data_IF_555532629959
#
_entry.id   IF_555532629959
#
_cell.length_a   1.000
_cell.length_b   1.000
_cell.length_c   1.000
_cell.angle_alpha   90.00
_cell.angle_beta   90.00
_cell.angle_gamma   90.00
#
_symmetry.space_group_name_H-M   'P 1'
#
loop_
_entity.id
_entity.type
_entity.pdbx_description
1 polymer ?
#
# COMPACT_ATOMS: atom_id res chain seq x y z
N UNK A 1 -17.53 10.27 20.09
CA UNK A 1 -18.08 9.52 18.85
C UNK A 1 -17.40 9.54 17.48
N UNK A 2 -17.17 7.89 17.57
CA UNK A 2 -16.07 6.75 17.15
C UNK A 2 -16.19 6.95 15.50
N UNK A 3 -16.97 7.82 14.71
CA UNK A 3 -17.30 8.25 13.85
C UNK A 3 -17.10 9.37 13.05
N UNK A 4 -16.58 10.28 13.85
CA UNK A 4 -15.95 11.66 13.59
C UNK A 4 -14.25 11.52 13.23
N UNK A 5 -14.22 11.61 11.71
CA UNK A 5 -12.92 12.01 11.39
C UNK A 5 -12.28 13.37 11.68
N UNK A 6 -11.84 13.69 12.58
CA UNK A 6 -11.25 14.98 12.84
C UNK A 6 -9.99 14.24 12.75
N UNK A 7 -9.03 15.85 12.24
CA UNK A 7 -7.69 15.71 11.97
C UNK A 7 -6.90 14.88 13.14
N UNK A 8 -7.05 15.29 14.32
CA UNK A 8 -6.67 14.54 15.58
C UNK A 8 -7.01 12.87 15.92
N UNK A 9 -7.51 12.73 14.72
CA UNK A 9 -8.54 10.78 14.16
C UNK A 9 -6.96 10.04 14.37
N UNK A 10 -6.75 9.11 15.22
CA UNK A 10 -5.70 7.75 14.83
C UNK A 10 -4.58 8.37 15.49
N UNK A 11 -4.58 9.20 16.29
CA UNK A 11 -3.10 9.95 16.70
C UNK A 11 -2.65 10.76 15.59
N UNK A 12 -3.71 12.16 15.22
CA UNK A 12 -2.98 12.89 14.05
C UNK A 12 -2.99 12.27 12.49
N UNK A 13 -3.27 11.09 12.74
CA UNK A 13 -3.30 10.40 10.98
C UNK A 13 -4.13 11.10 10.11
N UNK A 14 -5.12 11.11 10.25
CA UNK A 14 -6.02 11.68 9.28
C UNK A 14 -5.44 13.63 8.55
N UNK A 15 -4.58 14.17 9.66
CA UNK A 15 -3.75 15.34 9.48
C UNK A 15 -2.98 14.91 8.53
N UNK A 16 -1.61 14.19 9.10
CA UNK A 16 -0.96 13.47 8.12
C UNK A 16 -1.13 13.06 6.79
N UNK A 17 -2.11 12.00 6.68
CA UNK A 17 -2.67 12.22 5.38
C UNK A 17 -2.83 13.46 4.55
N UNK A 18 -4.04 14.34 4.90
CA UNK A 18 -3.97 15.73 4.25
C UNK A 18 -2.54 16.38 4.00
N UNK A 19 -1.61 16.32 4.87
CA UNK A 19 -0.36 17.18 4.41
C UNK A 19 0.71 16.36 3.24
N UNK A 20 0.40 14.93 3.39
CA UNK A 20 1.25 14.09 2.10
C UNK A 20 0.39 14.16 0.87
N UNK A 21 -1.19 14.44 0.99
CA UNK A 21 -1.89 14.25 -0.07
C UNK A 21 -1.55 15.68 -1.22
N UNK A 22 -1.37 16.79 0.18
CA UNK A 22 -1.70 17.99 -0.65
C UNK A 22 0.08 18.05 -1.37
N UNK A 23 1.11 17.63 -0.49
CA UNK A 23 2.36 17.24 -1.00
C UNK A 23 2.54 16.80 -2.21
N UNK A 24 1.56 16.00 -2.63
CA UNK A 24 1.45 15.00 -3.68
C UNK A 24 0.94 16.47 -4.79
N UNK A 25 0.20 16.80 -4.61
CA UNK A 25 -0.85 18.38 -5.30
C UNK A 25 0.14 18.66 -5.62
N UNK A 26 1.24 19.24 -5.35
CA UNK A 26 2.82 20.42 -5.57
C UNK A 26 3.69 19.77 -6.43
N UNK A 27 3.46 18.19 -6.36
CA UNK A 27 4.56 17.84 -7.59
C UNK A 27 4.72 18.07 -8.82
N UNK A 28 5.29 18.43 -9.70
CA UNK A 28 5.52 18.45 -11.25
C UNK A 28 4.74 17.37 -11.47
N UNK A 29 4.41 17.36 -13.15
CA UNK A 29 3.79 16.12 -13.43
C UNK A 29 4.27 14.70 -13.56
N UNK A 30 5.52 14.98 -13.97
CA UNK A 30 6.45 13.53 -13.63
C UNK A 30 6.23 13.34 -13.08
N UNK A 31 6.63 13.85 -11.68
CA UNK A 31 6.93 13.29 -10.39
C UNK A 31 4.93 12.86 -9.73
N UNK A 32 4.18 13.41 -10.32
CA UNK A 32 2.89 12.74 -10.33
C UNK A 32 2.88 11.41 -10.89
N UNK A 33 3.67 10.80 -11.83
CA UNK A 33 3.55 9.56 -12.66
C UNK A 33 4.23 8.93 -12.20
N UNK A 34 5.41 9.00 -11.76
CA UNK A 34 6.37 8.14 -11.04
C UNK A 34 7.07 8.12 -9.59
N UNK A 35 6.55 9.35 -8.99
CA UNK A 35 6.91 9.26 -7.93
C UNK A 35 8.03 10.69 -7.65
N UNK A 36 8.42 10.51 -6.16
CA UNK A 36 9.22 11.14 -5.64
C UNK A 36 10.33 10.65 -5.39
N UNK A 37 10.36 9.26 -5.50
CA UNK A 37 11.76 8.35 -5.07
C UNK A 37 11.46 7.79 -3.15
N UNK A 38 12.25 6.94 -2.84
CA UNK A 38 11.91 6.39 -1.15
C UNK A 38 12.60 7.51 -0.61
N UNK A 39 11.88 7.74 0.35
CA UNK A 39 12.71 8.85 1.25
C UNK A 39 12.18 10.38 1.18
N UNK A 40 10.89 10.31 -0.13
CA UNK A 40 10.51 12.05 -0.94
C UNK A 40 9.76 12.27 0.45
N UNK A 41 9.30 11.94 1.20
CA UNK A 41 8.23 12.32 2.39
C UNK A 41 9.32 13.02 3.32
N UNK A 42 10.31 12.18 4.03
CA UNK A 42 11.29 12.80 4.53
C UNK A 42 11.78 14.43 4.36
N UNK A 43 12.27 13.94 2.69
CA UNK A 43 12.89 15.30 2.54
C UNK A 43 12.21 16.48 2.16
N UNK A 44 11.14 16.38 1.50
CA UNK A 44 10.08 17.14 1.65
C UNK A 44 9.68 17.77 2.93
N UNK A 45 9.24 17.34 3.81
CA UNK A 45 8.82 17.93 5.71
C UNK A 45 10.07 18.33 6.15
N UNK A 46 11.33 18.22 5.78
CA UNK A 46 12.77 19.22 6.35
C UNK A 46 12.35 20.77 5.39
N UNK A 47 11.81 20.38 4.45
CA UNK A 47 11.12 22.02 3.97
C UNK A 47 10.00 22.75 4.40
N UNK A 48 9.36 21.96 4.64
CA UNK A 48 7.73 22.58 4.73
C UNK A 48 7.41 21.68 6.36
N UNK A 49 8.34 20.83 7.11
CA UNK A 49 7.67 20.84 8.82
C UNK A 49 6.47 20.40 9.12
N UNK A 50 5.81 19.43 8.85
CA UNK A 50 4.72 19.39 9.47
C UNK A 50 4.81 18.95 11.49
N UNK A 51 5.41 18.44 11.49
CA UNK A 51 5.82 18.67 13.10
C UNK A 51 7.24 19.13 13.63
N UNK A 52 6.63 20.56 14.86
CA UNK A 52 7.93 21.58 14.94
C UNK A 52 8.98 21.13 15.07
N UNK A 53 9.05 19.84 15.83
CA UNK A 53 10.36 18.89 16.95
C UNK A 53 10.77 17.53 16.22
N UNK A 54 9.76 17.00 14.93
CA UNK A 54 10.19 15.85 14.35
C UNK A 54 9.95 15.87 13.05
N UNK A 55 10.74 14.53 12.44
CA UNK A 55 10.50 14.86 10.85
C UNK A 55 9.88 13.34 10.76
N UNK A 56 8.73 14.00 9.43
CA UNK A 56 7.83 13.15 9.41
C UNK A 56 8.56 12.24 7.87
N UNK A 57 8.76 10.97 8.49
CA UNK A 57 9.55 10.05 7.18
C UNK A 57 8.51 8.81 6.76
N UNK A 58 7.29 8.83 7.86
CA UNK A 58 6.17 7.56 7.00
C UNK A 58 5.02 9.01 6.97
N UNK A 59 3.84 8.02 5.99
CA UNK A 59 2.64 8.46 6.41
C UNK A 59 1.53 7.75 6.40
N UNK A 60 1.86 6.98 7.12
CA UNK A 60 1.13 6.15 8.01
C UNK A 60 -0.05 5.36 7.34
N UNK A 61 0.30 5.39 6.14
CA UNK A 61 -0.94 4.68 5.15
C UNK A 61 -0.06 4.02 4.09
N UNK A 62 0.29 3.17 3.51
CA UNK A 62 0.47 2.35 2.64
C UNK A 62 0.75 2.73 1.11
N UNK A 63 -0.74 3.02 1.38
CA UNK A 63 -1.05 3.45 -0.78
C UNK A 63 -0.53 4.67 -0.69
N UNK A 64 -0.49 6.02 0.42
CA UNK A 64 -0.21 7.08 0.42
C UNK A 64 1.37 7.17 0.35
N UNK A 65 1.99 6.66 0.84
CA UNK A 65 3.44 6.21 0.73
C UNK A 65 3.77 5.49 -0.58
N UNK A 66 3.37 4.79 -0.99
CA UNK A 66 3.41 4.23 -2.60
C UNK A 66 2.97 5.25 -3.85
N UNK A 67 2.22 6.50 -3.19
CA UNK A 67 1.41 7.07 -3.97
C UNK A 67 2.87 8.67 -4.26
N UNK A 68 3.24 8.53 -3.29
CA UNK A 68 4.72 9.19 -3.17
C UNK A 68 5.86 9.26 -3.50
N UNK A 69 6.17 7.68 -3.71
CA UNK A 69 7.26 7.14 -3.74
C UNK A 69 7.43 6.79 -5.17
N UNK A 70 6.31 6.35 -5.30
CA UNK A 70 6.35 5.43 -7.01
C UNK A 70 5.36 6.38 -7.72
N UNK A 71 4.97 7.26 -7.77
CA UNK A 71 3.54 7.81 -8.25
C UNK A 71 2.31 7.47 -8.58
N UNK A 72 1.35 7.82 -9.50
CA UNK A 72 0.12 7.03 -9.84
C UNK A 72 0.19 5.95 -10.72
N UNK A 73 1.31 5.46 -11.22
CA UNK A 73 2.07 4.25 -11.84
C UNK A 73 2.18 3.54 -10.96
N UNK A 74 3.23 3.44 -10.28
CA UNK A 74 3.62 2.44 -9.10
C UNK A 74 2.25 1.96 -8.26
N UNK A 75 1.58 2.85 -7.66
CA UNK A 75 0.64 2.74 -7.12
C UNK A 75 -1.04 1.81 -7.71
N UNK A 76 -0.69 2.31 -8.98
CA UNK A 76 -1.73 1.03 -10.12
C UNK A 76 -1.28 0.11 -10.00
N UNK A 77 0.06 -0.27 -10.37
CA UNK A 77 0.48 -1.22 -10.57
C UNK A 77 0.47 -2.57 -9.32
N UNK A 78 0.57 -1.68 -8.19
CA UNK A 78 0.41 -2.14 -6.89
C UNK A 78 -0.84 -2.82 -6.87
N UNK A 79 -1.81 -1.79 -6.87
CA UNK A 79 -3.62 -2.39 -6.91
C UNK A 79 -3.88 -3.08 -8.02
N UNK A 80 -3.01 -3.18 -9.19
CA UNK A 80 -3.28 -4.19 -10.11
C UNK A 80 -2.63 -5.33 -9.88
N UNK A 81 -1.92 -5.73 -9.16
CA UNK A 81 -1.51 -7.00 -8.88
C UNK A 81 -2.37 -7.12 -7.79
N UNK A 82 -2.91 -6.75 -7.05
CA UNK A 82 -3.45 -7.23 -5.94
C UNK A 82 -5.06 -8.02 -6.63
N UNK A 83 -5.99 -7.01 -7.54
CA UNK A 83 -7.07 -7.39 -7.95
C UNK A 83 -6.72 -8.45 -8.86
N UNK A 84 -5.61 -8.66 -9.54
CA UNK A 84 -4.95 -9.68 -10.42
C UNK A 84 -4.77 -11.29 -9.54
N UNK A 85 -4.24 -11.34 -8.27
CA UNK A 85 -4.20 -12.16 -7.21
C UNK A 85 -5.78 -12.78 -6.87
N UNK A 86 -6.73 -11.77 -6.60
CA UNK A 86 -7.93 -11.95 -6.11
C UNK A 86 -8.55 -12.31 -7.27
N UNK A 87 -8.79 -12.08 -8.42
CA UNK A 87 -9.48 -12.74 -9.10
C UNK A 87 -8.59 -14.33 -9.62
N UNK A 88 -7.26 -14.27 -9.69
CA UNK A 88 -6.98 -16.07 -9.76
C UNK A 88 -7.33 -16.65 -8.45
N UNK A 89 -7.43 -16.05 -7.52
CA UNK A 89 -8.23 -16.75 -6.32
C UNK A 89 -9.50 -16.97 -6.47
N UNK A 90 -9.91 -16.62 -6.97
CA UNK A 90 -11.76 -16.84 -7.71
C UNK A 90 -11.70 -17.44 -8.40
N UNK A 91 -11.21 -17.93 -9.00
CA UNK A 91 -11.14 -18.63 -10.55
C UNK A 91 -10.64 -19.79 -10.02
N UNK A 92 -9.83 -20.54 -9.27
CA UNK A 92 -9.68 -21.66 -8.60
C UNK A 92 -10.25 -22.14 -8.00
N UNK A 93 -10.79 -21.18 -7.00
CA UNK A 93 -12.03 -21.98 -6.05
C UNK A 93 -11.02 -22.70 -4.92
N UNK A 94 -11.93 -23.50 -3.86
CA UNK A 94 -11.56 -23.98 -2.69
C UNK A 94 -10.50 -22.88 -1.94
N UNK A 95 -10.59 -24.39 -0.95
CA UNK A 95 -10.45 -23.48 0.59
C UNK A 95 -8.75 -22.48 0.40
N UNK A 96 -8.16 -23.82 0.12
CA UNK A 96 -6.70 -22.45 0.60
C UNK A 96 -6.26 -20.96 -0.40
N UNK A 97 -7.33 -21.46 -1.73
CA UNK A 97 -7.40 -19.95 -2.59
C UNK A 97 -8.05 -18.89 -1.78
N UNK A 98 -8.80 -19.40 -1.33
CA UNK A 98 -10.12 -18.31 -0.45
C UNK A 98 -9.48 -18.02 1.03
N UNK A 99 -8.86 -18.89 1.16
CA UNK A 99 -7.83 -18.28 2.73
C UNK A 99 -6.90 -17.24 2.54
N UNK A 100 -6.04 -17.68 1.09
CA UNK A 100 -4.90 -16.96 0.78
C UNK A 100 -5.31 -15.50 0.17
N UNK A 101 -6.21 -15.54 -0.59
CA UNK A 101 -7.16 -14.51 -0.95
C UNK A 101 -7.92 -13.73 0.43
N UNK A 102 -8.20 -13.88 1.58
CA UNK A 102 -8.85 -13.49 3.05
C UNK A 102 -7.42 -12.76 3.54
N UNK A 103 -6.50 -13.54 3.11
CA UNK A 103 -4.87 -13.16 4.08
C UNK A 103 -4.37 -11.88 3.35
N UNK A 104 -4.91 -11.84 1.98
CA UNK A 104 -4.59 -10.54 1.42
C UNK A 104 -5.20 -9.50 1.23
N UNK A 105 -6.11 -9.35 1.36
CA UNK A 105 -7.63 -8.65 1.82
C UNK A 105 -7.30 -7.90 3.19
N UNK A 106 -6.89 -8.74 4.43
CA UNK A 106 -6.40 -8.24 5.61
C UNK A 106 -5.71 -7.58 5.70
N UNK A 107 -4.40 -8.04 4.84
CA UNK A 107 -3.33 -6.95 4.65
C UNK A 107 -3.55 -5.40 4.08
N UNK A 108 -4.72 -5.52 2.88
CA UNK A 108 -4.74 -4.71 1.95
C UNK A 108 -5.64 -4.20 3.12
N UNK A 109 -6.38 -3.46 3.96
CA UNK A 109 -7.50 -3.13 4.92
C UNK A 109 -6.00 -2.68 5.98
N UNK A 110 -5.03 -3.44 6.44
CA UNK A 110 -4.22 -2.95 7.15
C UNK A 110 -3.48 -1.74 7.02
N UNK A 111 -3.12 -2.30 5.30
CA UNK A 111 -2.28 -0.88 4.73
C UNK A 111 -3.39 0.72 4.46
N UNK A 112 -4.62 0.59 4.91
CA UNK A 112 -5.13 1.81 5.03
C UNK A 112 -4.54 2.48 6.30
N UNK A 113 -4.51 2.14 7.10
CA UNK A 113 -4.04 2.80 8.59
C UNK A 113 -2.61 2.37 8.99
N UNK A 114 -1.79 1.56 7.87
CA UNK A 114 -0.35 1.24 9.15
C UNK A 114 0.12 1.39 7.73
N UNK A 115 2.00 1.60 8.18
CA UNK A 115 3.36 1.51 7.11
C UNK A 115 3.58 -0.01 6.96
N UNK A 116 3.77 -0.22 5.83
CA UNK A 116 4.60 -1.39 5.24
C UNK A 116 5.32 -1.56 6.16
N UNK A 117 5.42 -2.98 6.84
CA UNK A 117 6.38 -3.50 8.35
C UNK A 117 6.98 -4.39 7.24
N UNK A 118 8.36 -4.93 7.53
CA UNK A 118 9.39 -6.17 6.86
C UNK A 118 8.69 -7.38 7.34
N UNK A 119 7.47 -7.52 8.34
CA UNK A 119 7.03 -8.90 8.80
C UNK A 119 6.00 -8.98 7.61
N UNK A 120 5.33 -7.84 7.27
CA UNK A 120 3.43 -8.06 7.01
C UNK A 120 4.32 -8.15 5.66
N UNK A 121 5.13 -7.33 5.30
CA UNK A 121 5.02 -7.01 3.55
C UNK A 121 5.92 -8.51 3.11
N UNK A 122 6.58 -9.22 4.02
CA UNK A 122 7.60 -10.17 3.60
C UNK A 122 6.20 -11.50 3.18
N UNK A 123 5.38 -11.65 4.45
CA UNK A 123 4.07 -12.27 4.18
C UNK A 123 3.14 -12.02 2.95
N UNK A 124 2.91 -10.82 2.79
CA UNK A 124 1.95 -10.69 1.47
C UNK A 124 2.66 -11.40 0.38
N UNK A 125 3.72 -10.78 0.30
CA UNK A 125 4.75 -11.21 -0.91
C UNK A 125 4.49 -13.10 -0.99
N UNK A 126 5.23 -13.56 0.08
CA UNK A 126 4.57 -15.23 0.32
C UNK A 126 3.31 -15.62 0.07
N UNK A 127 2.76 -14.82 0.51
CA UNK A 127 0.67 -15.30 -0.05
C UNK A 127 0.58 -14.91 -1.61
N UNK A 128 0.77 -14.29 -2.07
CA UNK A 128 1.17 -13.77 -3.68
C UNK A 128 1.95 -15.13 -4.14
N UNK A 129 3.25 -15.79 -3.55
CA UNK A 129 3.66 -16.41 -5.02
C UNK A 129 3.19 -17.73 -4.64
N UNK A 130 2.56 -18.05 -3.40
CA UNK A 130 1.76 -19.15 -3.24
C UNK A 130 0.81 -19.14 -3.66
N UNK A 131 0.15 -18.18 -3.95
CA UNK A 131 -1.12 -18.05 -4.40
C UNK A 131 -0.81 -18.64 -6.45
N UNK A 132 0.23 -17.74 -7.00
CA UNK A 132 0.49 -17.64 -8.25
C UNK A 132 1.31 -19.04 -8.37
N UNK A 133 2.05 -19.77 -7.77
CA UNK A 133 2.47 -21.09 -7.73
C UNK A 133 1.94 -22.39 -7.80
N UNK A 134 0.43 -21.78 -7.44
CA UNK A 134 -0.56 -23.30 -7.41
C UNK A 134 -1.20 -23.32 -8.93
N UNK A 135 -0.64 -22.34 -10.06
CA UNK A 135 -1.07 -22.51 -11.78
C UNK A 135 -0.14 -23.37 -11.92
N UNK A 136 1.05 -22.93 -11.27
CA UNK A 136 2.08 -23.88 -12.52
C UNK A 136 2.11 -25.92 -12.19
N UNK A 137 1.81 -25.72 -10.97
CA UNK A 137 1.61 -26.97 -10.62
C UNK A 137 0.47 -27.94 -11.17
N UNK A 138 -1.23 -27.39 -11.52
CA UNK A 138 -2.10 -27.67 -12.10
C UNK A 138 -1.87 -27.84 -13.68
N UNK A 139 -0.98 -26.99 -14.21
CA UNK A 139 -0.59 -27.43 -15.64
C UNK A 139 0.44 -28.47 -16.01
N UNK A 140 1.71 -28.77 -14.72
CA UNK A 140 1.90 -29.81 -14.94
C UNK A 140 1.30 -30.70 -14.78
N UNK A 141 0.01 -30.85 -14.36
CA UNK A 141 -0.95 -32.64 -13.83
C UNK A 141 -1.26 -32.67 -14.93
N UNK A 142 -1.48 -31.86 -15.90
CA UNK A 142 -2.57 -32.41 -17.15
C UNK A 142 -1.59 -32.68 -18.27
N UNK A 143 -0.20 -32.87 -18.24
CA UNK A 143 -0.03 -33.52 -19.16
C UNK A 143 0.62 -35.05 -18.56
#
# INVERSE_FOLDING_TARGET
DWLHFSDAWGTDRVGVWKYCLSLFGDFPFGKKLIGGGCGVLAALDVQHRYFPDAILDAAHCEYIQLLLNWGVLGLGAYLAWIVLALRCAWKKGGALAFALAAGLLGYGVQALVNIAQAPGISLFFVLLAVLHGQNDAEELTCV
#
